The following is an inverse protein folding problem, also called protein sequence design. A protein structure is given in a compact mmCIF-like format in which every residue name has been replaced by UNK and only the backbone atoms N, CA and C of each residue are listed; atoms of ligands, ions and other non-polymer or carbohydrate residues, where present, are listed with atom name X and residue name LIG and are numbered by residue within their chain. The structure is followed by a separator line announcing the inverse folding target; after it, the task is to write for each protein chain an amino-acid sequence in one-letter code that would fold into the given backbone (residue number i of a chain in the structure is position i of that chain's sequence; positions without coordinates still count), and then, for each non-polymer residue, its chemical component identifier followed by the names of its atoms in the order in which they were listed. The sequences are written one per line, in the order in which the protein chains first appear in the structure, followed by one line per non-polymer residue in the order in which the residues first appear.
data_IF_276583905595
#
_entry.id   IF_276583905595
#
_cell.length_a   1.000
_cell.length_b   1.000
_cell.length_c   1.000
_cell.angle_alpha   90.00
_cell.angle_beta   90.00
_cell.angle_gamma   90.00
#
_symmetry.space_group_name_H-M   'P 1'
#
loop_
_entity.id
_entity.type
_entity.pdbx_description
1 polymer ?
#
# COMPACT_ATOMS: atom_id res chain seq x y z
N UNK A 1 12.72 13.53 -0.63
CA UNK A 1 13.93 13.48 -1.82
C UNK A 1 13.87 14.33 -2.81
N UNK A 2 15.27 14.33 -3.01
CA UNK A 2 15.91 15.76 -3.94
C UNK A 2 16.58 14.65 -5.08
N UNK A 3 17.17 15.86 -6.15
CA UNK A 3 17.94 14.94 -7.46
C UNK A 3 19.32 15.61 -7.51
N UNK A 4 20.67 15.07 -7.91
CA UNK A 4 21.70 15.30 -7.79
C UNK A 4 21.91 16.61 -8.22
N UNK A 5 22.50 17.64 -6.88
CA UNK A 5 22.83 19.22 -7.57
C UNK A 5 24.03 19.20 -7.43
N UNK A 6 25.19 18.60 -7.64
CA UNK A 6 26.35 19.00 -7.81
C UNK A 6 27.11 19.73 -8.28
N UNK A 7 28.19 20.03 -8.90
CA UNK A 7 28.67 21.27 -9.51
C UNK A 7 28.60 20.01 -10.89
N UNK A 8 28.96 19.09 -10.85
CA UNK A 8 28.95 18.31 -12.28
C UNK A 8 27.73 17.44 -12.61
N UNK A 9 26.81 17.70 -12.15
CA UNK A 9 25.70 17.30 -12.20
C UNK A 9 25.20 17.56 -13.63
N UNK A 10 24.62 16.54 -14.48
CA UNK A 10 24.16 16.64 -15.74
C UNK A 10 22.19 18.09 -15.41
N UNK A 11 22.85 19.08 -16.32
CA UNK A 11 21.53 19.80 -16.23
C UNK A 11 20.13 19.89 -16.73
N UNK A 12 18.88 19.97 -16.44
CA UNK A 12 17.99 19.33 -17.18
C UNK A 12 18.01 17.81 -18.14
N UNK A 13 18.88 17.06 -17.67
CA UNK A 13 18.61 15.87 -18.33
C UNK A 13 17.77 15.20 -18.63
N UNK A 14 16.34 15.60 -17.63
CA UNK A 14 15.28 14.83 -17.52
C UNK A 14 13.82 16.15 -17.67
N UNK A 15 14.50 17.31 -18.18
CA UNK A 15 13.74 18.63 -18.25
C UNK A 15 13.99 19.48 -17.97
N UNK A 16 13.25 20.24 -17.90
CA UNK A 16 14.04 21.64 -16.59
C UNK A 16 13.41 21.56 -15.57
N UNK A 17 15.17 21.93 -14.86
CA UNK A 17 15.06 21.76 -13.46
C UNK A 17 15.55 20.11 -12.84
N UNK A 18 15.35 19.31 -14.10
CA UNK A 18 15.37 17.80 -13.57
C UNK A 18 16.72 17.44 -13.97
N UNK A 19 17.94 17.25 -12.98
CA UNK A 19 19.24 17.39 -12.93
C UNK A 19 19.44 15.51 -13.13
N UNK A 20 20.62 15.03 -13.53
CA UNK A 20 20.47 13.66 -14.10
C UNK A 20 22.37 13.00 -14.15
N UNK A 21 22.81 11.99 -13.80
CA UNK A 21 24.08 12.10 -13.92
C UNK A 21 24.48 11.85 -14.92
N UNK A 22 25.74 11.79 -15.35
CA UNK A 22 26.77 11.83 -16.90
C UNK A 22 27.84 10.98 -16.68
N UNK A 23 27.98 10.02 -17.31
CA UNK A 23 29.63 9.29 -17.05
C UNK A 23 30.87 10.61 -17.94
N UNK A 24 30.66 11.66 -18.43
CA UNK A 24 30.97 12.55 -18.79
C UNK A 24 31.42 12.26 -20.25
N UNK A 25 32.35 12.72 -20.83
CA UNK A 25 33.00 12.93 -22.42
C UNK A 25 34.36 13.07 -22.33
N UNK A 26 35.35 12.83 -22.03
CA UNK A 26 36.70 13.33 -22.18
C UNK A 26 37.29 13.84 -23.41
N UNK A 27 36.24 13.54 -24.61
CA UNK A 27 36.82 14.43 -25.83
C UNK A 27 36.06 15.80 -25.98
N UNK A 28 35.20 16.11 -24.99
CA UNK A 28 34.30 16.98 -25.23
C UNK A 28 35.13 18.20 -23.40
N UNK A 29 36.25 17.48 -22.79
CA UNK A 29 36.07 17.79 -21.79
C UNK A 29 35.13 17.97 -20.61
N UNK A 30 33.72 17.19 -20.60
CA UNK A 30 32.78 17.17 -20.12
C UNK A 30 32.86 16.09 -18.68
N UNK A 31 33.00 16.70 -17.48
CA UNK A 31 33.42 15.89 -16.44
C UNK A 31 32.33 14.49 -15.98
N UNK A 32 32.42 13.50 -15.81
CA UNK A 32 31.86 12.86 -14.84
C UNK A 32 31.00 13.56 -13.46
N UNK A 33 29.63 13.34 -13.33
CA UNK A 33 28.79 13.65 -11.93
C UNK A 33 29.50 13.17 -10.74
N UNK A 34 29.78 14.25 -9.95
CA UNK A 34 30.80 13.87 -8.70
C UNK A 34 29.18 12.83 -8.08
N UNK A 35 29.42 12.32 -7.27
CA UNK A 35 28.79 11.65 -6.12
C UNK A 35 29.14 12.64 -4.74
N UNK A 36 27.92 12.40 -3.63
CA UNK A 36 27.60 13.46 -2.61
C UNK A 36 26.98 12.29 -1.63
N UNK A 37 27.36 12.62 -0.63
CA UNK A 37 26.82 12.50 0.36
C UNK A 37 25.12 12.49 1.06
N UNK A 38 25.46 14.17 0.72
CA UNK A 38 23.85 13.78 1.03
C UNK A 38 22.83 13.19 0.01
N UNK A 39 23.18 12.86 -0.82
CA UNK A 39 22.23 12.26 -1.85
C UNK A 39 22.27 10.70 -1.75
N UNK A 40 23.24 9.86 -1.02
CA UNK A 40 23.09 8.94 -1.19
C UNK A 40 22.54 8.54 0.47
N UNK A 41 22.89 9.41 1.65
CA UNK A 41 22.10 9.54 3.25
C UNK A 41 20.83 9.87 2.40
N UNK A 42 20.38 10.70 1.80
CA UNK A 42 18.87 10.63 1.53
C UNK A 42 17.77 9.24 0.55
N UNK A 43 18.49 8.96 -0.11
CA UNK A 43 18.46 7.10 -0.49
C UNK A 43 18.10 6.23 0.54
N UNK A 44 19.24 6.21 1.40
CA UNK A 44 19.20 5.22 2.21
C UNK A 44 18.22 5.74 3.35
N UNK A 45 17.95 6.73 3.86
CA UNK A 45 17.13 7.25 4.90
C UNK A 45 15.18 6.93 4.06
N UNK A 46 15.21 6.99 3.14
CA UNK A 46 14.15 6.95 2.13
C UNK A 46 13.56 5.48 1.98
N UNK A 47 14.79 4.36 1.88
CA UNK A 47 14.14 3.27 1.74
C UNK A 47 14.78 2.69 3.59
N UNK A 48 14.96 2.76 4.19
CA UNK A 48 14.81 2.19 5.16
C UNK A 48 14.02 2.75 6.06
N UNK A 49 13.36 4.29 6.23
CA UNK A 49 12.20 4.62 6.32
C UNK A 49 10.88 3.47 6.45
N UNK A 50 10.76 2.95 4.92
CA UNK A 50 9.62 2.26 4.38
C UNK A 50 9.67 0.82 5.73
N UNK A 51 10.64 0.41 5.41
CA UNK A 51 11.56 -0.76 6.46
C UNK A 51 10.77 -0.83 7.76
N UNK A 52 11.45 0.30 8.40
CA UNK A 52 10.77 0.57 9.50
C UNK A 52 9.38 0.60 10.01
N UNK A 53 8.83 1.29 8.86
CA UNK A 53 7.72 1.93 8.72
C UNK A 53 6.54 0.79 8.72
N UNK A 54 6.76 -0.63 8.25
CA UNK A 54 7.11 -2.03 8.81
C UNK A 54 6.69 -2.09 9.82
N UNK A 55 7.15 -1.69 10.65
CA UNK A 55 7.54 -2.39 11.98
C UNK A 55 8.55 -3.86 12.02
N UNK A 56 9.44 -4.08 11.38
CA UNK A 56 10.62 -4.07 10.79
C UNK A 56 11.75 -3.40 11.44
N UNK A 57 12.84 -4.11 11.72
CA UNK A 57 14.04 -3.41 12.56
C UNK A 57 15.00 -3.90 10.89
N UNK A 58 15.94 -2.73 10.93
CA UNK A 58 17.43 -2.70 9.43
C UNK A 58 17.96 -4.17 9.66
N UNK A 59 18.65 -5.21 8.93
CA UNK A 59 18.79 -5.98 9.20
C UNK A 59 20.29 -6.20 8.25
N UNK A 60 21.25 -6.04 8.20
CA UNK A 60 22.58 -5.78 6.71
C UNK A 60 22.47 -7.28 6.25
N UNK A 61 22.12 -8.22 6.63
CA UNK A 61 22.19 -9.93 6.07
C UNK A 61 21.17 -9.79 5.24
N UNK A 62 19.93 -9.13 5.21
CA UNK A 62 18.53 -9.22 4.71
C UNK A 62 18.59 -8.61 3.51
N UNK A 63 18.64 -8.79 2.50
CA UNK A 63 18.28 -8.00 1.27
C UNK A 63 16.84 -8.32 0.37
N UNK A 64 15.98 -8.53 0.79
CA UNK A 64 14.39 -8.62 0.83
C UNK A 64 13.52 -7.53 1.94
N UNK A 65 13.97 -7.08 2.74
CA UNK A 65 13.26 -6.09 3.71
C UNK A 65 12.20 -5.00 3.03
N UNK A 66 12.94 -4.57 1.95
CA UNK A 66 12.11 -3.20 1.41
C UNK A 66 11.16 -3.89 1.01
N UNK A 67 11.07 -5.14 0.20
CA UNK A 67 9.95 -5.65 -0.89
C UNK A 67 8.98 -5.98 0.39
N UNK A 68 9.87 -7.30 1.46
CA UNK A 68 8.48 -7.11 2.48
C UNK A 68 7.98 -6.50 3.46
N UNK A 69 8.17 -5.06 3.50
CA UNK A 69 7.48 -4.21 3.96
C UNK A 69 6.54 -3.54 3.05
N UNK A 70 6.71 -3.18 1.67
CA UNK A 70 6.05 -3.48 0.73
C UNK A 70 4.82 -3.79 0.69
N UNK A 71 5.10 -5.19 1.01
CA UNK A 71 4.01 -6.05 1.43
C UNK A 71 3.14 -6.40 2.07
N UNK A 72 3.69 -5.39 3.37
CA UNK A 72 2.71 -5.49 4.69
C UNK A 72 2.33 -3.74 4.53
N UNK A 73 2.71 -3.06 4.37
CA UNK A 73 1.72 -2.26 4.14
C UNK A 73 1.23 -1.35 3.05
N UNK A 74 1.24 -2.97 1.71
CA UNK A 74 0.26 -1.85 0.88
C UNK A 74 -0.55 -2.83 0.60
N UNK A 75 -2.25 -2.98 0.21
CA UNK A 75 -3.20 -4.05 -0.14
C UNK A 75 -2.69 -5.52 -0.89
N UNK A 76 -2.95 -6.08 -0.39
CA UNK A 76 -2.33 -7.39 -1.19
C UNK A 76 -3.42 -8.48 -2.16
N UNK A 77 -3.61 -8.55 -3.26
CA UNK A 77 -4.26 -9.17 -4.05
C UNK A 77 -4.42 -10.35 -3.60
N UNK A 78 -3.74 -11.59 -2.39
CA UNK A 78 -4.15 -12.44 -1.97
C UNK A 78 -4.56 -12.51 -0.88
N UNK A 79 -4.82 -11.58 -0.13
CA UNK A 79 -5.81 -10.88 1.10
C UNK A 79 -6.21 -9.32 0.91
N UNK A 80 -7.44 -9.54 -0.34
CA UNK A 80 -8.05 -7.92 -0.28
C UNK A 80 -8.52 -7.31 0.85
N UNK A 81 -8.05 -5.88 1.71
CA UNK A 81 -8.70 -5.83 2.88
C UNK A 81 -8.59 -6.29 3.93
N UNK A 82 -7.13 -7.60 4.23
CA UNK A 82 -6.66 -8.14 5.55
C UNK A 82 -5.96 -7.45 6.57
N UNK A 83 -5.53 -6.03 5.67
CA UNK A 83 -5.60 -4.84 7.08
C UNK A 83 -6.64 -4.22 7.75
N UNK A 84 -7.58 -4.08 7.10
CA UNK A 84 -9.12 -3.71 7.76
C UNK A 84 -9.16 -4.33 8.81
N UNK A 85 -9.16 -5.81 8.47
CA UNK A 85 -9.78 -6.91 9.34
C UNK A 85 -8.83 -6.67 10.93
N UNK A 86 -7.66 -6.90 10.55
CA UNK A 86 -6.17 -6.75 11.35
C UNK A 86 -6.43 -5.88 12.08
N UNK A 87 -6.65 -4.58 11.68
CA UNK A 87 -6.77 -3.33 12.54
C UNK A 87 -7.86 -2.81 13.13
N UNK A 88 -9.22 -3.68 12.96
CA UNK A 88 -10.43 -3.79 13.87
C UNK A 88 -11.09 -2.63 12.72
N UNK A 89 -10.61 -1.89 11.87
CA UNK A 89 -11.59 -0.95 10.89
C UNK A 89 -12.66 -1.49 10.64
N UNK A 90 -13.05 -2.15 10.04
CA UNK A 90 -14.11 -2.96 9.25
C UNK A 90 -15.25 -2.04 9.53
N UNK A 91 -15.43 -1.29 10.40
CA UNK A 91 -16.78 -0.71 10.72
C UNK A 91 -16.37 0.82 10.09
N UNK A 92 -15.87 1.25 10.34
CA UNK A 92 -15.16 2.47 9.68
C UNK A 92 -14.67 2.75 8.01
N UNK A 93 -14.30 1.54 7.79
CA UNK A 93 -14.43 0.95 6.61
C UNK A 93 -15.86 1.05 5.96
N UNK A 94 -16.53 0.39 6.22
CA UNK A 94 -18.38 0.22 5.72
C UNK A 94 -18.83 1.87 5.64
N UNK A 95 -18.54 2.59 6.89
CA UNK A 95 -19.17 3.75 6.64
C UNK A 95 -18.82 4.74 6.00
N UNK A 96 -17.09 4.59 5.49
CA UNK A 96 -16.81 5.52 4.76
C UNK A 96 -16.88 4.99 3.14
N UNK A 97 -17.38 4.05 2.88
CA UNK A 97 -18.12 3.05 1.81
C UNK A 97 -20.00 3.56 1.73
N UNK A 98 -20.22 4.68 2.55
CA UNK A 98 -21.73 4.46 2.54
C UNK A 98 -22.25 3.10 2.97
N UNK A 99 -21.66 2.42 3.41
CA UNK A 99 -23.03 0.74 3.64
C UNK A 99 -22.92 0.75 4.91
N UNK A 100 -24.27 0.50 5.28
CA UNK A 100 -24.76 0.07 6.75
C UNK A 100 -24.51 -0.92 6.93
N UNK A 101 -24.58 -1.30 8.74
CA UNK A 101 -25.07 -2.70 9.32
C UNK A 101 -24.86 -4.06 7.90
N UNK A 102 -25.81 -3.40 7.36
CA UNK A 102 -26.42 -4.32 6.88
C UNK A 102 -25.20 -5.44 5.59
N UNK A 103 -24.76 -4.77 5.57
CA UNK A 103 -23.19 -5.00 4.43
C UNK A 103 -22.69 -6.11 5.18
N UNK A 104 -23.27 -6.85 6.59
CA UNK A 104 -22.02 -7.73 7.13
C UNK A 104 -22.98 -9.16 7.04
N UNK A 105 -24.41 -8.62 6.73
CA UNK A 105 -25.35 -9.76 7.23
C UNK A 105 -24.81 -10.92 5.64
N UNK A 106 -25.74 -12.02 5.91
CA UNK A 106 -25.20 -13.02 5.46
C UNK A 106 -25.82 -12.85 4.42
N UNK A 107 -26.00 -13.59 2.90
CA UNK A 107 -26.57 -14.07 2.09
C UNK A 107 -27.99 -14.67 2.17
N UNK A 108 -29.61 -14.20 1.59
CA UNK A 108 -30.70 -15.18 1.74
C UNK A 108 -30.73 -16.44 1.40
N UNK A 109 -30.71 -17.52 1.86
CA UNK A 109 -30.87 -18.80 1.31
C UNK A 109 -32.64 -19.03 0.84
N UNK A 110 -32.08 -19.91 -0.12
CA UNK A 110 -33.54 -20.25 -0.72
C UNK A 110 -34.03 -21.79 -0.83
N UNK A 111 -34.63 -22.43 -0.14
CA UNK A 111 -34.77 -24.16 -0.30
C UNK A 111 -36.11 -24.10 -1.10
N UNK A 112 -36.02 -25.24 -2.22
CA UNK A 112 -37.28 -25.38 -3.05
C UNK A 112 -37.26 -27.01 -2.68
N UNK A 113 -38.76 -27.04 -2.95
CA UNK A 113 -39.17 -27.77 -2.56
C UNK A 113 -40.95 -27.53 -1.58
N UNK A 114 -41.37 -29.29 -1.62
CA UNK A 114 -43.03 -28.80 -0.73
C UNK A 114 -43.59 -28.19 0.61
N UNK A 115 -42.06 -28.16 0.98
CA UNK A 115 -41.85 -27.70 2.26
C UNK A 115 -40.90 -26.59 2.41
N UNK A 116 -40.64 -25.98 1.49
CA UNK A 116 -40.02 -25.28 0.89
C UNK A 116 -39.98 -23.88 1.79
N UNK A 117 -38.89 -23.12 2.00
CA UNK A 117 -39.19 -21.51 2.74
C UNK A 117 -37.11 -20.80 1.87
N UNK A 118 -37.88 -19.50 3.01
CA UNK A 118 -36.33 -18.53 2.31
C UNK A 118 -36.02 -18.23 3.63
N UNK A 119 -35.03 -17.68 3.77
CA UNK A 119 -34.42 -17.27 4.88
C UNK A 119 -33.78 -16.10 4.22
N UNK A 120 -34.21 -14.82 5.15
CA UNK A 120 -33.48 -13.18 4.67
C UNK A 120 -32.99 -12.67 5.98
N UNK A 121 -31.58 -12.62 6.05
CA UNK A 121 -31.29 -11.81 6.82
C UNK A 121 -31.47 -10.63 7.10
N UNK A 122 -31.70 -9.95 8.69
CA UNK A 122 -31.94 -8.45 8.35
C UNK A 122 -31.72 -8.23 9.55
N UNK A 123 -31.32 -6.61 10.36
CA UNK A 123 -31.20 -5.69 11.53
C UNK A 123 -32.00 -5.18 11.62
N UNK A 124 -32.44 -5.88 13.34
CA UNK A 124 -33.87 -5.71 13.69
C UNK A 124 -33.14 -5.53 14.90
N UNK A 125 -33.46 -3.42 15.29
CA UNK A 125 -32.83 -3.00 16.53
C UNK A 125 -31.31 -3.19 16.78
N UNK A 126 -30.72 -3.27 16.05
CA UNK A 126 -29.23 -3.71 15.92
C UNK A 126 -28.77 -4.49 16.25
N UNK A 127 -29.54 -5.70 16.03
CA UNK A 127 -29.35 -6.83 16.07
C UNK A 127 -29.51 -7.92 15.04
N UNK A 128 -28.95 -9.17 14.05
CA UNK A 128 -28.87 -9.76 13.16
C UNK A 128 -30.47 -10.61 13.93
N UNK A 129 -31.14 -10.65 12.87
CA UNK A 129 -31.95 -11.58 12.54
C UNK A 129 -32.31 -12.48 11.31
N UNK A 130 -32.96 -13.71 11.57
CA UNK A 130 -33.18 -14.28 10.45
C UNK A 130 -34.91 -14.42 9.88
N UNK A 131 -35.61 -13.43 9.27
CA UNK A 131 -36.68 -14.00 8.65
C UNK A 131 -37.01 -14.97 7.74
N UNK A 132 -37.84 -15.91 8.09
CA UNK A 132 -38.21 -17.43 7.75
C UNK A 132 -39.80 -16.84 7.12
N UNK A 133 -39.56 -17.14 5.53
CA UNK A 133 -40.85 -17.15 4.69
C UNK A 133 -40.97 -18.52 4.38
N UNK A 134 -42.08 -18.93 4.25
CA UNK A 134 -42.43 -20.23 4.27
C UNK A 134 -44.09 -20.58 3.26
#
# INVERSE_FOLDING_TARGET
MHRIDTKTAQKDKFGAGKNGFTRGNPQTGTPATDLDDDYFDMLQEELCSVVEASGASLEKGRHDQLLTALRALLLSRKNPFGDIKSDGTVKTALENLGLGEGAKLGAAVCVTGSTGYMTIPAMVAGKERVIILQ
#
